data_IF_981433588106
#
_entry.id   IF_981433588106
#
_cell.length_a   1.000
_cell.length_b   1.000
_cell.length_c   1.000
_cell.angle_alpha   90.00
_cell.angle_beta   90.00
_cell.angle_gamma   90.00
#
_symmetry.space_group_name_H-M   'P 1'
#
loop_
_entity.id
_entity.type
_entity.pdbx_description
1 polymer ?
#
# COMPACT_ATOMS: atom_id res chain seq x y z
N UNK A 1 25.34 2.95 -36.69
CA UNK A 1 24.35 3.39 -35.89
C UNK A 1 24.27 2.92 -34.25
N UNK A 2 24.81 3.00 -33.38
CA UNK A 2 25.04 1.98 -32.36
C UNK A 2 24.05 2.22 -31.30
N UNK A 3 23.15 1.19 -31.30
CA UNK A 3 21.79 1.25 -30.60
C UNK A 3 22.37 1.60 -29.00
N UNK A 4 22.09 2.73 -28.67
CA UNK A 4 22.38 3.07 -27.28
C UNK A 4 21.26 2.77 -26.48
N UNK A 5 21.15 0.91 -26.07
CA UNK A 5 20.50 0.51 -25.24
C UNK A 5 19.74 0.88 -24.03
N UNK A 6 19.50 1.91 -23.60
CA UNK A 6 19.27 3.25 -22.31
C UNK A 6 18.92 2.10 -21.19
N UNK A 7 19.73 1.78 -20.46
CA UNK A 7 19.95 0.76 -19.55
C UNK A 7 18.67 1.18 -18.52
N UNK A 8 17.40 0.39 -18.51
CA UNK A 8 16.49 0.95 -17.62
C UNK A 8 16.96 1.12 -16.34
N UNK A 9 16.42 1.93 -15.61
CA UNK A 9 16.66 2.17 -14.31
C UNK A 9 15.94 0.72 -13.44
N UNK A 10 16.65 1.17 -12.35
CA UNK A 10 16.21 -0.14 -11.22
C UNK A 10 14.35 -0.16 -10.96
N UNK A 11 14.28 0.89 -10.69
CA UNK A 11 13.14 1.66 -10.42
C UNK A 11 12.04 1.64 -11.27
N UNK A 12 12.27 1.54 -13.07
CA UNK A 12 11.59 1.25 -14.13
C UNK A 12 11.27 -0.33 -14.26
N UNK A 13 11.79 -0.67 -13.95
CA UNK A 13 11.86 -2.32 -14.06
C UNK A 13 11.00 -3.16 -12.83
N UNK A 14 11.31 -2.49 -11.73
CA UNK A 14 10.59 -2.57 -10.56
C UNK A 14 8.76 -2.25 -10.59
N UNK A 15 8.85 -1.27 -11.21
CA UNK A 15 7.82 -0.34 -11.42
C UNK A 15 6.96 -1.27 -12.37
N UNK A 16 7.73 -1.79 -13.69
CA UNK A 16 6.69 -2.94 -14.68
C UNK A 16 6.57 -3.86 -14.20
N UNK A 17 7.07 -4.95 -13.41
CA UNK A 17 6.99 -6.07 -12.80
C UNK A 17 6.14 -5.84 -11.91
N UNK A 18 5.77 -4.95 -10.99
CA UNK A 18 4.57 -4.86 -10.76
C UNK A 18 3.59 -4.43 -10.91
N UNK A 19 3.40 -3.96 -12.07
CA UNK A 19 2.25 -3.56 -13.13
C UNK A 19 2.24 -5.03 -13.75
N UNK A 20 2.48 -5.23 -14.10
CA UNK A 20 2.50 -6.80 -14.72
C UNK A 20 1.74 -8.12 -13.71
N UNK A 21 2.19 -8.13 -12.57
CA UNK A 21 1.26 -8.30 -11.19
C UNK A 21 -0.21 -8.15 -10.79
N UNK A 22 0.11 -6.82 -11.02
CA UNK A 22 -1.49 -5.85 -11.09
C UNK A 22 -2.40 -6.75 -11.51
N UNK A 23 -1.74 -6.37 -13.27
CA UNK A 23 -2.61 -7.11 -14.18
C UNK A 23 -3.35 -8.27 -14.15
N UNK A 24 -2.17 -9.24 -13.57
CA UNK A 24 -2.73 -10.66 -13.25
C UNK A 24 -4.06 -10.54 -12.42
N UNK A 25 -3.73 -10.14 -11.26
CA UNK A 25 -4.25 -10.15 -9.80
C UNK A 25 -5.65 -9.27 -10.52
N UNK A 26 -5.78 -8.21 -10.98
CA UNK A 26 -7.28 -7.01 -11.18
C UNK A 26 -8.34 -8.10 -11.97
N UNK A 27 -7.76 -8.77 -12.62
CA UNK A 27 -8.68 -9.33 -13.95
C UNK A 27 -9.30 -10.54 -12.98
N UNK A 28 -9.09 -10.90 -11.77
CA UNK A 28 -9.48 -12.39 -10.84
C UNK A 28 -9.90 -11.94 -9.58
N UNK A 29 -9.05 -10.50 -8.64
CA UNK A 29 -9.03 -10.65 -7.65
C UNK A 29 -9.64 -9.76 -6.80
N UNK A 30 -9.04 -8.28 -7.65
CA UNK A 30 -10.00 -6.57 -6.97
C UNK A 30 -10.97 -5.86 -8.33
N UNK A 31 -11.85 -5.90 -7.45
CA UNK A 31 -12.73 -4.97 -8.55
C UNK A 31 -12.35 -3.52 -7.70
N UNK A 32 -11.70 -3.17 -7.08
CA UNK A 32 -11.44 -1.57 -6.88
C UNK A 32 -10.17 -1.35 -7.60
N UNK A 33 -9.87 -0.52 -9.02
CA UNK A 33 -8.97 -0.02 -8.89
C UNK A 33 -7.70 1.11 -8.09
N UNK A 34 -8.68 1.52 -6.73
CA UNK A 34 -7.90 2.48 -5.96
C UNK A 34 -6.79 1.13 -4.99
N UNK A 35 -7.84 0.12 -4.97
CA UNK A 35 -6.72 -0.91 -4.59
C UNK A 35 -5.78 -1.49 -5.04
N UNK A 36 -5.86 -1.69 -6.72
CA UNK A 36 -4.84 -2.17 -7.57
C UNK A 36 -3.68 -0.66 -7.66
N UNK A 37 -3.82 0.40 -7.47
CA UNK A 37 -2.66 1.05 -7.74
C UNK A 37 -2.06 1.60 -6.04
N UNK A 38 -2.75 1.19 -4.96
CA UNK A 38 -2.02 1.02 -3.63
C UNK A 38 -1.10 0.03 -3.09
N UNK A 39 -1.42 -1.47 -3.70
CA UNK A 39 -0.90 -2.56 -3.74
C UNK A 39 0.22 -2.23 -5.32
N UNK A 40 -0.01 -1.96 -6.38
CA UNK A 40 1.46 -1.62 -7.29
C UNK A 40 2.38 -0.75 -6.78
N UNK A 41 2.25 0.24 -5.99
CA UNK A 41 3.29 1.06 -4.99
C UNK A 41 3.01 0.45 -4.07
N UNK A 42 3.14 -0.11 -3.72
CA UNK A 42 3.38 -1.18 -2.48
C UNK A 42 4.23 -2.55 -3.04
N UNK A 43 4.00 -3.07 -4.46
CA UNK A 43 4.42 -4.25 -4.58
C UNK A 43 5.90 -3.69 -5.36
N UNK A 44 5.82 -2.28 -5.98
CA UNK A 44 6.90 -1.73 -6.72
C UNK A 44 8.31 -0.75 -5.75
N UNK A 45 7.95 -0.83 -4.30
CA UNK A 45 9.18 -1.08 -3.57
C UNK A 45 9.48 -1.90 -2.91
N UNK A 46 8.89 -3.23 -2.64
CA UNK A 46 9.32 -4.34 -2.45
C UNK A 46 10.48 -5.05 -3.54
N UNK A 47 9.97 -4.76 -4.55
CA UNK A 47 11.10 -5.37 -5.67
C UNK A 47 11.61 -4.42 -6.13
N UNK A 48 11.69 -2.88 -5.86
CA UNK A 48 12.84 -2.14 -5.88
C UNK A 48 13.86 -2.32 -4.85
N UNK A 49 13.46 -2.67 -3.57
CA UNK A 49 14.31 -3.07 -2.28
C UNK A 49 14.94 -4.25 -2.89
N UNK A 50 14.51 -5.53 -3.03
CA UNK A 50 15.43 -6.65 -3.73
C UNK A 50 16.46 -6.80 -4.97
N UNK A 51 15.76 -5.97 -5.63
CA UNK A 51 16.51 -5.10 -6.67
C UNK A 51 18.06 -5.09 -6.28
N UNK A 52 18.06 -3.40 -5.79
CA UNK A 52 19.16 -2.94 -4.63
C UNK A 52 19.83 -3.74 -3.93
N UNK A 53 19.22 -4.66 -3.05
CA UNK A 53 20.04 -5.39 -1.70
C UNK A 53 20.36 -7.01 -2.65
N UNK A 54 20.08 -7.56 -3.39
CA UNK A 54 20.23 -9.27 -3.85
C UNK A 54 20.21 -9.43 -4.96
N UNK A 55 19.66 -8.09 -6.03
CA UNK A 55 19.28 -8.63 -7.39
C UNK A 55 18.10 -9.22 -8.02
N UNK A 56 17.25 -9.32 -6.63
CA UNK A 56 16.30 -10.74 -6.68
C UNK A 56 14.97 -10.10 -7.33
N UNK A 57 14.22 -10.87 -8.17
CA UNK A 57 12.77 -10.22 -8.99
C UNK A 57 11.88 -10.68 -8.27
N UNK A 58 10.96 -9.91 -8.17
CA UNK A 58 9.60 -9.77 -7.63
C UNK A 58 8.96 -10.91 -6.95
N UNK A 59 8.61 -11.43 -8.79
CA UNK A 59 8.53 -13.11 -8.36
C UNK A 59 9.78 -14.44 -7.32
N UNK A 60 10.37 -13.91 -7.25
CA UNK A 60 11.56 -15.00 -6.90
C UNK A 60 11.35 -14.56 -5.40
N UNK A 61 10.85 -13.96 -4.17
CA UNK A 61 10.95 -13.75 -2.97
C UNK A 61 10.18 -14.67 -2.53
N UNK A 62 10.75 -15.46 -1.61
CA UNK A 62 10.62 -16.07 -0.74
C UNK A 62 9.52 -15.99 0.40
N UNK A 63 8.62 -16.61 1.75
CA UNK A 63 8.31 -15.88 2.92
C UNK A 63 9.44 -15.84 3.81
N UNK A 64 10.53 -16.41 4.14
CA UNK A 64 11.35 -16.09 4.84
C UNK A 64 11.83 -14.68 4.50
N UNK A 65 12.55 -14.51 2.57
CA UNK A 65 13.36 -13.44 2.85
C UNK A 65 11.92 -11.89 2.75
N UNK A 66 10.67 -12.16 2.65
CA UNK A 66 9.29 -11.51 2.94
C UNK A 66 9.19 -11.10 4.51
N UNK A 67 10.14 -11.74 5.36
CA UNK A 67 9.74 -11.64 7.27
C UNK A 67 11.35 -10.83 7.55
N UNK A 68 11.95 -11.22 6.63
CA UNK A 68 13.52 -10.45 6.79
C UNK A 68 13.31 -8.84 6.39
N UNK A 69 12.88 -8.65 5.05
CA UNK A 69 12.39 -7.78 4.98
C UNK A 69 11.77 -6.41 5.90
N UNK A 70 10.27 -7.11 5.80
CA UNK A 70 9.73 -6.42 6.97
C UNK A 70 10.19 -5.76 8.37
N UNK A 71 11.04 -6.55 9.01
CA UNK A 71 12.01 -6.72 10.09
C UNK A 71 12.63 -5.61 9.64
N UNK A 72 13.20 -5.27 9.07
CA UNK A 72 14.09 -4.23 8.40
C UNK A 72 13.17 -2.63 8.34
N UNK A 73 12.18 -3.20 7.78
CA UNK A 73 11.32 -2.15 7.06
C UNK A 73 10.32 -1.25 8.53
N UNK A 74 10.09 -2.08 9.56
CA UNK A 74 9.34 -1.84 10.83
C UNK A 74 10.19 -0.50 11.49
N UNK A 75 11.17 -0.55 11.15
CA UNK A 75 11.93 0.95 12.33
C UNK A 75 11.74 2.07 10.81
N UNK A 76 11.33 1.86 9.56
CA UNK A 76 11.05 3.05 8.86
C UNK A 76 9.93 3.41 8.57
N UNK A 77 8.78 2.51 8.65
CA UNK A 77 7.87 2.67 8.41
C UNK A 77 6.84 2.69 9.22
N UNK A 78 5.29 3.36 9.29
CA UNK A 78 4.27 3.09 10.43
C UNK A 78 3.67 2.10 10.01
N UNK A 79 2.80 1.53 10.74
CA UNK A 79 2.08 -0.28 10.62
C UNK A 79 1.32 0.13 9.46
N UNK A 80 0.22 0.85 9.10
CA UNK A 80 -0.55 0.84 8.22
C UNK A 80 0.31 0.49 6.63
N UNK A 81 1.32 1.19 6.98
CA UNK A 81 2.29 0.99 5.07
C UNK A 81 2.87 -0.51 4.96
N UNK A 82 3.39 -0.91 6.56
CA UNK A 82 4.04 -2.53 6.38
C UNK A 82 2.95 -3.23 6.51
N UNK A 83 1.44 -3.45 7.00
CA UNK A 83 0.01 -3.84 6.61
C UNK A 83 -0.37 -3.95 5.28
N UNK A 84 0.00 -2.51 4.72
CA UNK A 84 -0.39 -2.73 3.36
C UNK A 84 0.64 -3.49 2.54
N UNK A 85 1.89 -3.48 2.68
CA UNK A 85 3.06 -4.15 2.37
C UNK A 85 3.09 -5.45 2.17
N UNK A 86 2.72 -5.87 3.28
CA UNK A 86 2.50 -7.50 3.74
C UNK A 86 1.17 -8.22 2.92
N UNK A 87 -0.06 -7.58 2.86
CA UNK A 87 -1.27 -7.61 1.99
C UNK A 87 -0.95 -7.87 0.67
N UNK A 88 -0.29 -7.28 0.02
CA UNK A 88 0.10 -6.88 -1.27
C UNK A 88 0.78 -8.03 -2.15
N UNK A 89 2.24 -7.96 -1.27
CA UNK A 89 2.78 -9.21 -1.20
C UNK A 89 2.28 -10.51 -0.69
N UNK A 90 1.41 -10.76 -0.12
CA UNK A 90 0.52 -11.97 0.13
C UNK A 90 -0.32 -12.02 -0.96
N UNK A 91 -1.73 -11.01 -1.23
CA UNK A 91 -2.10 -11.48 -2.70
C UNK A 91 -1.41 -11.93 -3.82
N UNK A 92 -0.03 -11.70 -4.09
CA UNK A 92 1.10 -12.28 -4.72
C UNK A 92 1.27 -13.22 -5.19
N UNK A 93 1.67 -13.71 -3.71
CA UNK A 93 2.66 -15.12 -3.30
C UNK A 93 1.24 -16.14 -3.57
N UNK A 94 -0.02 -15.59 -3.00
CA UNK A 94 -1.33 -16.75 -2.97
C UNK A 94 -1.74 -16.94 -4.38
N UNK A 95 -1.67 -15.79 -5.59
CA UNK A 95 -2.35 -15.79 -6.63
C UNK A 95 -1.71 -16.22 -7.93
N UNK A 96 -0.32 -15.75 -7.45
CA UNK A 96 1.02 -16.18 -8.57
C UNK A 96 1.85 -16.95 -8.46
N UNK A 97 2.75 -16.82 -7.47
CA UNK A 97 3.65 -17.94 -7.17
C UNK A 97 3.10 -19.35 -7.23
N UNK A 98 1.84 -19.06 -5.92
CA UNK A 98 1.32 -20.47 -5.38
C UNK A 98 2.44 -21.36 -4.69
N UNK A 99 3.24 -20.24 -3.81
CA UNK A 99 4.60 -20.38 -3.22
C UNK A 99 3.72 -20.58 -1.44
N UNK A 100 2.51 -20.14 -1.64
CA UNK A 100 1.76 -20.32 0.08
C UNK A 100 0.91 -20.93 -0.61
N UNK A 101 0.51 -22.36 0.21
CA UNK A 101 -1.15 -23.00 0.10
C UNK A 101 -2.01 -22.06 0.39
N UNK A 102 -3.26 -22.11 -0.05
CA UNK A 102 -4.32 -21.11 0.63
C UNK A 102 -4.31 -21.49 1.85
N UNK A 103 -4.37 -20.58 2.87
CA UNK A 103 -4.22 -20.77 4.22
C UNK A 103 -3.07 -20.29 4.75
N UNK A 104 -1.94 -20.59 4.19
CA UNK A 104 -1.06 -19.78 5.08
C UNK A 104 -0.84 -18.08 5.24
N UNK A 105 -0.17 -17.60 6.38
CA UNK A 105 -0.03 -16.12 6.18
C UNK A 105 0.83 -15.85 6.42
N UNK A 106 1.87 -14.61 5.84
CA UNK A 106 2.96 -13.98 6.07
C UNK A 106 2.59 -13.16 7.64
N UNK A 107 3.54 -13.56 8.56
CA UNK A 107 3.74 -13.19 9.79
C UNK A 107 3.45 -12.01 10.08
N UNK A 108 2.96 -11.36 10.99
CA UNK A 108 2.44 -9.79 11.20
C UNK A 108 3.83 -9.14 11.93
N UNK A 109 4.60 -8.24 11.55
CA UNK A 109 5.98 -7.69 11.74
C UNK A 109 4.84 -6.49 12.29
N UNK A 110 4.82 -6.07 13.51
CA UNK A 110 4.49 -4.71 14.32
C UNK A 110 6.35 -3.66 13.96
N UNK A 111 5.11 -2.55 13.75
CA UNK A 111 5.96 -1.50 13.12
C UNK A 111 6.75 -0.83 14.50
N UNK A 112 8.05 -0.70 14.94
CA UNK A 112 8.91 -0.14 15.97
C UNK A 112 8.19 1.73 16.37
N UNK A 113 7.81 2.12 15.41
CA UNK A 113 7.47 3.84 15.20
C UNK A 113 5.75 4.06 16.49
N UNK A 114 6.30 4.42 17.23
CA UNK A 114 5.17 4.66 18.24
C UNK A 114 3.94 5.49 17.76
N UNK A 115 2.81 5.30 17.38
CA UNK A 115 1.95 5.73 16.95
C UNK A 115 1.48 7.30 17.40
N UNK A 116 1.92 8.13 17.49
CA UNK A 116 1.02 9.45 18.00
C UNK A 116 -0.40 9.50 17.14
N UNK A 117 -1.20 8.77 17.73
CA UNK A 117 -2.69 9.13 17.14
C UNK A 117 -2.83 10.07 17.95
N UNK A 118 -2.68 11.55 17.63
CA UNK A 118 -3.65 12.72 17.71
C UNK A 118 -4.47 12.85 16.76
N UNK A 119 -6.23 12.33 17.32
CA UNK A 119 -7.29 12.55 16.86
C UNK A 119 -7.51 13.82 15.98
N UNK A 120 -7.94 14.24 15.38
CA UNK A 120 -8.17 15.29 14.72
C UNK A 120 -9.50 15.82 15.08
N UNK A 121 -9.54 15.56 16.09
CA UNK A 121 -11.35 16.42 16.66
C UNK A 121 -10.86 17.29 16.41
N UNK A 122 -11.73 18.45 15.51
CA UNK A 122 -12.38 19.75 16.15
C UNK A 122 -12.73 19.78 17.08
N UNK A 123 -12.20 20.93 18.12
CA UNK A 123 -12.68 21.86 19.21
C UNK A 123 -14.06 22.00 18.94
N UNK A 124 -15.11 21.89 20.01
CA UNK A 124 -16.52 22.56 19.83
C UNK A 124 -16.68 24.04 19.03
N UNK A 125 -15.41 24.56 19.78
CA UNK A 125 -15.39 26.08 19.09
C UNK A 125 -14.83 26.39 17.61
N UNK A 126 -14.09 25.68 17.17
CA UNK A 126 -13.66 24.91 15.61
C UNK A 126 -14.96 24.67 14.86
N UNK A 127 -15.73 23.87 15.25
CA UNK A 127 -16.60 23.41 14.77
C UNK A 127 -17.69 24.76 14.30
N UNK A 128 -18.01 25.41 15.29
CA UNK A 128 -19.14 26.64 15.04
C UNK A 128 -18.81 27.84 14.20
N UNK A 129 -17.56 27.99 14.36
CA UNK A 129 -16.65 28.66 13.01
C UNK A 129 -16.75 28.46 11.82
N UNK A 130 -16.46 27.10 11.79
CA UNK A 130 -16.95 26.51 10.64
C UNK A 130 -18.30 26.61 10.26
N UNK A 131 -19.47 26.26 10.95
CA UNK A 131 -20.53 26.79 10.94
C UNK A 131 -21.39 27.91 10.07
N UNK A 132 -20.73 29.08 10.86
CA UNK A 132 -20.70 30.55 10.92
C UNK A 132 -20.37 31.40 9.47
N UNK A 133 -19.40 30.09 8.94
CA UNK A 133 -19.05 30.71 7.74
C UNK A 133 -18.91 30.31 5.98
N UNK A 134 -20.32 28.81 6.33
CA UNK A 134 -20.56 28.62 5.11
C UNK A 134 -21.98 29.05 5.16
N UNK A 135 -22.03 30.03 4.28
CA UNK A 135 -23.39 30.63 3.56
C UNK A 135 -23.78 30.18 2.60
N UNK A 136 -24.85 29.90 2.06
CA UNK A 136 -26.06 29.70 1.55
C UNK A 136 -26.04 28.90 -0.36
N UNK A 137 -25.06 27.97 -0.09
CA UNK A 137 -24.91 27.18 -1.47
C UNK A 137 -24.98 26.01 -1.42
N UNK A 138 -24.15 25.78 -0.08
CA UNK A 138 -23.84 23.93 0.05
C UNK A 138 -24.43 23.67 1.47
N UNK A 139 -25.67 24.21 1.52
CA UNK A 139 -26.37 24.12 3.08
C UNK A 139 -26.77 22.94 3.28
N UNK A 140 -27.41 21.69 2.37
CA UNK A 140 -27.87 20.81 2.39
C UNK A 140 -27.47 19.20 2.63
N UNK A 141 -26.15 19.91 2.03
CA UNK A 141 -24.80 18.37 2.66
C UNK A 141 -24.64 18.12 3.71
N UNK A 142 -24.52 19.00 4.75
CA UNK A 142 -23.34 19.10 5.49
C UNK A 142 -24.04 18.76 7.13
N UNK A 143 -25.20 18.83 7.25
CA UNK A 143 -26.16 18.69 8.39
C UNK A 143 -26.51 16.88 8.58
N UNK A 144 -26.54 16.36 7.60
CA UNK A 144 -26.70 14.74 7.63
C UNK A 144 -25.73 14.25 7.85
N UNK A 145 -24.30 14.20 8.08
CA UNK A 145 -22.95 13.95 8.03
C UNK A 145 -23.04 13.87 9.56
N UNK A 146 -23.15 14.93 10.46
CA UNK A 146 -22.99 15.30 11.55
C UNK A 146 -24.03 14.19 12.33
N UNK A 147 -25.23 13.37 12.02
CA UNK A 147 -26.34 12.94 12.79
C UNK A 147 -26.11 11.37 12.27
N UNK A 148 -25.25 11.09 11.41
CA UNK A 148 -25.09 9.82 10.64
C UNK A 148 -23.60 8.98 11.06
N UNK A 149 -23.37 9.07 11.75
CA UNK A 149 -21.30 8.49 11.93
C UNK A 149 -21.50 7.72 11.03
N UNK A 150 -20.99 7.89 9.20
CA UNK A 150 -20.61 6.44 8.35
C UNK A 150 -19.47 7.90 7.91
N UNK A 151 -18.48 6.71 7.79
CA UNK A 151 -17.22 6.93 7.36
C UNK A 151 -17.48 6.41 5.66
#
# INVERSE_FOLDING_TARGET
MAKFSVKKTDREIAKRQAANVMKILQADVFRSVGTVRNYQAALTRIALYFRINGGINLQDVTPEMATVYFHQRAAAVGQKSLDMERQALQAMMIHLTQELPSGEVLEVVHSLKEKELSSRSYTSEQIFLISSHQSDKNGSGNTDCLQCGIT
#
